data_IF_208969665329
#
_entry.id   IF_208969665329
#
_cell.length_a   1.000
_cell.length_b   1.000
_cell.length_c   1.000
_cell.angle_alpha   90.00
_cell.angle_beta   90.00
_cell.angle_gamma   90.00
#
_symmetry.space_group_name_H-M   'P 1'
#
loop_
_entity.id
_entity.type
_entity.pdbx_description
1 polymer ?
#
# COMPACT_ATOMS: atom_id res chain seq x y z
N UNK A 1 21.15 4.69 -24.89
CA UNK A 1 20.63 3.43 -24.89
C UNK A 1 20.21 3.65 -23.18
N UNK A 2 19.31 3.42 -22.78
CA UNK A 2 18.80 3.23 -21.13
C UNK A 2 19.43 1.97 -20.93
N UNK A 3 20.14 2.53 -19.76
CA UNK A 3 20.61 0.94 -18.99
C UNK A 3 19.34 -0.41 -18.61
N UNK A 4 19.46 -1.37 -19.09
CA UNK A 4 18.64 -1.75 -18.52
C UNK A 4 18.57 -2.06 -17.36
N UNK A 5 18.04 -2.05 -16.65
CA UNK A 5 18.08 -2.31 -15.20
C UNK A 5 18.08 -4.22 -14.87
N UNK A 6 19.05 -4.56 -14.43
CA UNK A 6 19.04 -5.63 -13.95
C UNK A 6 18.59 -6.03 -13.43
N UNK A 7 16.95 -6.95 -13.46
CA UNK A 7 16.49 -7.67 -12.11
C UNK A 7 17.08 -8.40 -11.49
N UNK A 8 17.47 -7.54 -10.12
CA UNK A 8 18.02 -8.49 -9.63
C UNK A 8 17.78 -9.35 -8.45
N UNK A 9 17.45 -10.76 -9.20
CA UNK A 9 16.49 -11.74 -8.42
C UNK A 9 17.14 -12.73 -7.06
N UNK A 10 18.48 -11.98 -7.21
CA UNK A 10 19.39 -12.31 -5.92
C UNK A 10 19.39 -11.86 -4.93
N UNK A 11 18.14 -10.94 -4.48
CA UNK A 11 17.82 -10.59 -3.55
C UNK A 11 16.63 -9.93 -3.37
N UNK A 12 15.98 -10.32 -1.78
CA UNK A 12 14.50 -10.35 -1.35
C UNK A 12 14.23 -9.02 -1.82
N UNK A 13 12.85 -8.97 -1.92
CA UNK A 13 11.86 -7.36 -2.00
C UNK A 13 10.82 -8.12 -1.37
N UNK A 14 10.22 -6.34 -0.77
CA UNK A 14 9.18 -6.57 -0.06
C UNK A 14 7.97 -6.90 -0.67
N UNK A 15 7.98 -6.20 -1.99
CA UNK A 15 6.01 -7.08 -2.22
C UNK A 15 6.56 -8.46 -2.94
N UNK A 16 7.06 -8.68 -3.38
CA UNK A 16 7.22 -10.29 -3.60
C UNK A 16 7.35 -11.10 -2.40
N UNK A 17 8.19 -10.63 -1.14
CA UNK A 17 7.14 -11.13 0.41
C UNK A 17 6.03 -10.94 0.53
N UNK A 18 5.84 -10.04 0.63
CA UNK A 18 3.98 -9.58 0.67
C UNK A 18 3.44 -11.06 -0.26
N UNK A 19 3.58 -11.25 -0.90
CA UNK A 19 2.79 -11.96 -2.19
C UNK A 19 3.31 -13.29 -1.94
N UNK A 20 4.58 -13.74 -1.44
CA UNK A 20 4.48 -15.33 -0.50
C UNK A 20 3.42 -15.48 0.57
N UNK A 21 3.60 -14.26 1.34
CA UNK A 21 2.87 -14.46 2.65
C UNK A 21 1.01 -14.14 2.36
N UNK A 22 0.58 -13.92 1.02
CA UNK A 22 -0.53 -14.17 1.28
C UNK A 22 -0.65 -15.01 0.14
N UNK A 23 0.03 -16.17 0.23
CA UNK A 23 0.10 -17.57 -1.05
C UNK A 23 -0.04 -17.49 -2.56
N UNK A 24 0.57 -16.40 -3.00
CA UNK A 24 1.22 -16.18 -4.25
C UNK A 24 2.27 -16.80 -4.60
N UNK A 25 2.01 -16.86 -6.08
CA UNK A 25 3.74 -17.55 -6.69
C UNK A 25 4.46 -16.59 -7.28
N UNK A 26 4.65 -15.30 -7.53
CA UNK A 26 5.29 -14.47 -8.12
C UNK A 26 6.33 -14.05 -7.12
N UNK A 27 7.18 -14.97 -6.55
CA UNK A 27 8.01 -14.61 -5.77
C UNK A 27 9.52 -15.54 -6.06
N UNK A 28 10.64 -15.37 -5.85
CA UNK A 28 11.60 -16.39 -5.54
C UNK A 28 12.12 -17.26 -4.38
N UNK A 29 13.00 -18.22 -4.86
CA UNK A 29 13.48 -18.70 -3.43
C UNK A 29 13.91 -17.09 -2.35
N UNK A 30 14.70 -16.94 -2.78
CA UNK A 30 15.32 -15.57 -1.89
C UNK A 30 14.17 -14.91 -0.99
N UNK A 31 13.21 -14.25 -1.49
CA UNK A 31 12.17 -13.86 -0.98
C UNK A 31 11.27 -14.80 -0.38
N UNK A 32 11.16 -15.73 -0.52
CA UNK A 32 10.57 -17.51 0.18
C UNK A 32 11.42 -17.34 1.81
N UNK A 33 12.74 -17.41 1.79
CA UNK A 33 13.61 -17.62 3.03
C UNK A 33 13.20 -16.27 3.76
N UNK A 34 13.36 -14.86 3.16
CA UNK A 34 13.76 -13.64 3.72
C UNK A 34 12.00 -14.10 4.45
N UNK A 35 10.94 -14.24 3.73
CA UNK A 35 9.44 -14.28 4.29
C UNK A 35 9.48 -15.30 5.60
N UNK A 36 9.71 -16.61 5.42
CA UNK A 36 9.66 -17.52 6.48
C UNK A 36 10.32 -17.44 7.74
N UNK A 37 11.81 -16.17 7.45
CA UNK A 37 12.29 -15.79 8.94
C UNK A 37 11.93 -15.12 9.33
N UNK A 38 10.76 -13.83 8.96
CA UNK A 38 9.94 -12.68 9.61
C UNK A 38 8.87 -13.27 9.79
N UNK A 39 8.53 -14.22 9.57
CA UNK A 39 7.29 -15.49 10.01
C UNK A 39 7.40 -15.76 11.42
N UNK A 40 8.37 -16.70 11.33
CA UNK A 40 9.08 -17.23 12.81
C UNK A 40 9.74 -16.23 13.78
N UNK A 41 9.88 -14.73 13.17
CA UNK A 41 9.80 -13.73 14.14
C UNK A 41 8.69 -13.47 14.70
N UNK A 42 7.90 -12.89 13.91
CA UNK A 42 6.24 -12.51 14.38
C UNK A 42 5.46 -13.24 13.52
N UNK A 43 4.48 -14.52 14.05
CA UNK A 43 4.11 -15.59 13.45
C UNK A 43 2.44 -14.45 13.18
N UNK A 44 2.55 -13.42 13.27
CA UNK A 44 1.24 -13.14 13.32
C UNK A 44 1.35 -12.18 11.56
N UNK A 45 2.23 -12.53 11.32
CA UNK A 45 2.58 -11.78 9.95
C UNK A 45 1.60 -12.10 8.82
N UNK A 46 1.20 -13.00 8.53
CA UNK A 46 0.23 -14.05 7.49
C UNK A 46 -0.94 -13.41 7.69
N UNK A 47 -1.61 -13.25 9.13
CA UNK A 47 -2.89 -12.51 9.49
C UNK A 47 -2.59 -10.91 8.98
N UNK A 48 -1.76 -10.22 9.55
CA UNK A 48 -1.87 -8.94 9.47
C UNK A 48 -1.48 -8.37 7.82
N UNK A 49 -0.94 -9.89 6.76
CA UNK A 49 -1.37 -8.93 5.89
C UNK A 49 -2.01 -9.58 5.06
N UNK A 50 -3.02 -10.28 5.65
CA UNK A 50 -4.71 -10.50 5.16
C UNK A 50 -5.46 -9.42 5.39
N UNK A 51 -5.73 -9.43 6.53
CA UNK A 51 -6.26 -7.97 7.08
C UNK A 51 -5.81 -6.93 6.58
N UNK A 52 -4.94 -6.16 6.18
CA UNK A 52 -4.12 -5.26 5.05
C UNK A 52 -4.99 -5.45 3.48
N UNK A 53 -4.77 -6.74 3.18
CA UNK A 53 -5.64 -6.75 1.96
C UNK A 53 -7.41 -6.77 1.70
N UNK A 54 -7.84 -7.16 2.80
CA UNK A 54 -9.33 -7.17 3.39
C UNK A 54 -9.80 -5.49 3.19
N UNK A 55 -9.00 -4.91 4.13
CA UNK A 55 -9.02 -3.57 4.30
C UNK A 55 -8.96 -2.86 3.03
N UNK A 56 -8.32 -3.07 1.98
CA UNK A 56 -7.95 -2.43 0.60
C UNK A 56 -9.25 -3.12 -0.55
N UNK A 57 -9.89 -4.00 -0.23
CA UNK A 57 -11.11 -4.24 -0.98
C UNK A 57 -12.10 -3.28 -0.17
N UNK A 58 -12.43 -3.55 0.97
CA UNK A 58 -13.63 -2.79 1.45
C UNK A 58 -13.02 -1.00 1.35
N UNK A 59 -11.69 -1.03 1.14
CA UNK A 59 -11.34 0.60 0.45
C UNK A 59 -12.03 0.68 -1.00
N UNK A 60 -11.64 -0.24 -2.23
CA UNK A 60 -12.54 -0.27 -3.26
C UNK A 60 -13.77 -0.25 -3.27
N UNK A 61 -14.76 -0.82 -2.64
CA UNK A 61 -15.89 -0.67 -2.67
C UNK A 61 -16.61 1.47 -2.11
N UNK A 62 -15.93 0.95 -0.88
CA UNK A 62 -16.32 2.41 -0.43
C UNK A 62 -15.86 3.77 -1.40
N UNK A 63 -14.47 4.24 -1.93
CA UNK A 63 -13.84 4.88 -2.68
C UNK A 63 -15.11 4.90 -3.85
N UNK A 64 -15.30 3.65 -4.42
CA UNK A 64 -16.55 3.58 -6.24
C UNK A 64 -18.19 3.50 -5.56
N UNK A 65 -18.75 2.80 -5.02
CA UNK A 65 -20.01 2.72 -4.55
C UNK A 65 -20.58 3.64 -3.62
N UNK A 66 -19.93 4.19 -2.47
CA UNK A 66 -20.38 5.28 -1.48
C UNK A 66 -19.70 6.76 -2.28
N UNK A 67 -18.52 6.56 -2.50
CA UNK A 67 -18.03 8.08 -3.00
C UNK A 67 -17.88 8.28 -4.21
N UNK A 68 -18.22 7.67 -5.08
CA UNK A 68 -18.51 7.81 -6.91
C UNK A 68 -17.41 8.33 -7.44
N UNK A 69 -15.89 7.90 -6.79
CA UNK A 69 -14.91 7.63 -7.56
C UNK A 69 -14.52 6.71 -9.23
N UNK A 70 -14.85 6.94 -10.47
CA UNK A 70 -14.39 6.01 -11.02
C UNK A 70 -12.86 6.14 -11.82
N UNK A 71 -12.30 6.76 -10.69
CA UNK A 71 -10.68 6.96 -11.63
C UNK A 71 -9.88 6.25 -10.03
N UNK A 72 -9.15 5.35 -10.12
CA UNK A 72 -8.62 5.45 -8.72
C UNK A 72 -6.83 5.07 -8.96
N UNK A 73 -6.05 5.85 -8.19
CA UNK A 73 -4.40 5.48 -8.85
C UNK A 73 -4.00 5.30 -7.69
N UNK A 74 -3.16 4.09 -7.80
CA UNK A 74 -2.55 3.24 -6.77
C UNK A 74 -1.27 3.42 -6.47
N UNK A 75 -0.18 4.02 -5.74
CA UNK A 75 1.11 4.05 -5.80
C UNK A 75 1.70 2.46 -4.94
N UNK A 76 2.57 2.08 -5.29
CA UNK A 76 3.48 1.28 -4.70
C UNK A 76 2.45 -0.13 -4.43
N UNK A 77 1.67 -0.61 -5.61
CA UNK A 77 0.60 -1.50 -5.12
C UNK A 77 0.74 -2.48 -5.12
N UNK A 78 2.24 -2.81 -5.47
CA UNK A 78 2.91 -3.92 -6.00
C UNK A 78 1.69 -5.42 -6.70
N UNK A 79 2.13 -6.59 -6.73
CA UNK A 79 1.38 -7.55 -7.54
C UNK A 79 -0.01 -7.35 -7.37
N UNK A 80 -1.02 -6.73 -8.64
CA UNK A 80 -2.32 -6.83 -8.44
C UNK A 80 -3.06 -8.87 -8.50
N UNK A 81 -2.28 -8.90 -7.99
CA UNK A 81 -2.81 -10.55 -7.81
C UNK A 81 -3.97 -10.74 -6.80
N UNK A 82 -4.60 -12.20 -6.76
CA UNK A 82 -6.01 -11.99 -6.14
C UNK A 82 -6.00 -11.20 -5.05
N UNK A 83 -7.81 -10.65 -5.40
CA UNK A 83 -8.55 -9.93 -3.84
C UNK A 83 -8.16 -8.48 -4.05
N UNK A 84 -7.53 -7.35 -5.33
CA UNK A 84 -7.37 -6.67 -5.75
C UNK A 84 -7.73 -5.10 -6.43
N UNK A 85 -7.51 -4.11 -6.00
CA UNK A 85 -8.66 -3.41 -6.23
C UNK A 85 -10.02 -3.53 -7.67
N UNK A 86 -8.85 -3.57 -8.75
CA UNK A 86 -9.68 -3.99 -10.52
C UNK A 86 -10.89 -5.02 -9.63
N UNK A 87 -10.73 -5.84 -9.09
CA UNK A 87 -11.41 -7.74 -9.21
C UNK A 87 -12.65 -6.86 -8.79
N UNK A 88 -12.99 -6.08 -7.71
CA UNK A 88 -13.97 -5.64 -6.59
C UNK A 88 -14.63 -4.19 -6.86
N UNK A 89 -14.33 -3.14 -7.92
CA UNK A 89 -14.75 -2.15 -8.50
C UNK A 89 -15.67 -2.40 -9.19
N UNK A 90 -16.89 -1.60 -9.50
CA UNK A 90 -17.49 -1.55 -10.68
C UNK A 90 -17.20 -1.35 -12.09
N UNK A 91 -17.91 -2.69 -12.70
CA UNK A 91 -17.27 -2.15 -14.60
C UNK A 91 -17.19 -1.19 -14.69
N UNK A 92 -15.93 -0.62 -15.81
CA UNK A 92 -15.81 0.79 -16.20
C UNK A 92 -14.83 1.80 -14.79
N UNK A 93 -14.97 1.08 -14.25
CA UNK A 93 -13.96 1.47 -12.99
C UNK A 93 -12.52 2.24 -13.52
N UNK A 94 -11.91 2.60 -13.94
CA UNK A 94 -10.49 3.01 -13.81
C UNK A 94 -9.60 2.93 -13.06
N UNK A 95 -8.51 1.78 -13.03
CA UNK A 95 -7.35 1.49 -12.14
C UNK A 95 -6.69 1.58 -12.79
N UNK A 96 -5.24 2.84 -11.95
CA UNK A 96 -3.69 3.07 -12.72
C UNK A 96 -3.22 2.30 -11.33
N UNK A 97 -2.28 1.48 -11.57
CA UNK A 97 -1.63 0.85 -10.85
C UNK A 97 0.06 1.44 -10.81
N UNK A 98 0.61 1.73 -9.89
CA UNK A 98 1.96 1.87 -10.18
C UNK A 98 2.95 1.12 -8.99
N UNK A 99 4.22 0.56 -9.67
CA UNK A 99 5.35 -0.13 -8.46
C UNK A 99 6.57 0.77 -8.84
N UNK A 100 7.86 0.77 -8.47
CA UNK A 100 8.89 0.78 -8.64
C UNK A 100 10.15 0.13 -9.16
N UNK A 101 9.63 -1.40 -8.79
CA UNK A 101 10.09 -2.38 -9.42
C UNK A 101 9.98 -2.91 -10.63
N UNK A 102 10.46 -2.94 -11.74
CA UNK A 102 11.02 -3.41 -13.20
C UNK A 102 9.85 -4.72 -13.00
N UNK A 103 10.58 -5.72 -12.47
CA UNK A 103 9.83 -7.37 -12.29
C UNK A 103 8.50 -7.26 -11.58
N UNK A 104 7.93 -6.17 -10.85
CA UNK A 104 6.81 -6.11 -10.06
C UNK A 104 5.54 -5.60 -11.07
N UNK A 105 5.92 -4.63 -12.21
CA UNK A 105 5.40 -4.11 -13.29
C UNK A 105 5.31 -5.15 -14.13
N UNK A 106 6.46 -5.84 -14.71
CA UNK A 106 6.23 -6.93 -15.87
C UNK A 106 5.24 -8.16 -15.45
N UNK A 107 5.47 -8.51 -14.21
CA UNK A 107 4.05 -9.42 -13.59
C UNK A 107 3.11 -9.12 -13.39
N UNK A 108 2.91 -7.89 -13.15
CA UNK A 108 1.54 -7.23 -12.98
C UNK A 108 0.69 -7.08 -14.40
N UNK A 109 1.42 -6.94 -15.62
CA UNK A 109 1.48 -6.95 -16.91
C UNK A 109 0.71 -8.14 -17.36
N UNK A 110 1.63 -9.21 -16.76
CA UNK A 110 0.88 -10.60 -17.04
C UNK A 110 -0.34 -10.73 -16.73
N UNK A 111 -0.07 -10.66 -15.71
CA UNK A 111 -1.58 -10.77 -14.69
C UNK A 111 -2.30 -10.36 -14.74
N UNK A 112 -2.79 -9.02 -15.52
CA UNK A 112 -3.65 -7.91 -15.59
C UNK A 112 -4.13 -8.35 -16.91
N UNK A 113 -3.06 -8.72 -18.21
CA UNK A 113 -3.50 -8.95 -19.34
C UNK A 113 -4.02 -7.80 -20.36
N UNK A 114 -5.40 -8.03 -20.87
CA UNK A 114 -6.26 -7.36 -21.74
C UNK A 114 -7.14 -6.97 -20.35
N UNK A 115 -7.05 -6.85 -19.21
CA UNK A 115 -8.20 -6.31 -18.33
C UNK A 115 -8.60 -5.05 -18.35
N UNK A 116 -9.83 -4.65 -19.20
CA UNK A 116 -10.04 -3.21 -19.55
C UNK A 116 -10.41 -2.03 -18.05
N UNK A 117 -9.91 -0.61 -18.56
CA UNK A 117 -9.66 0.38 -17.67
C UNK A 117 -8.48 0.14 -16.61
N UNK A 118 -8.28 -1.07 -16.70
CA UNK A 118 -6.85 -0.99 -15.72
C UNK A 118 -5.69 -1.61 -16.50
N UNK A 119 -4.54 -0.45 -16.34
CA UNK A 119 -3.26 -0.48 -16.40
C UNK A 119 -1.98 -0.13 -15.14
N UNK A 120 -1.05 -0.28 -15.22
CA UNK A 120 0.48 -0.58 -14.68
C UNK A 120 1.22 0.58 -15.23
N UNK A 121 2.10 0.86 -14.38
CA UNK A 121 3.46 1.97 -14.92
C UNK A 121 4.24 1.78 -13.71
N UNK A 122 5.40 1.58 -14.29
CA UNK A 122 6.87 1.94 -13.56
C UNK A 122 7.20 3.02 -12.83
N UNK A 123 6.54 3.52 -11.74
CA UNK A 123 7.11 5.30 -11.05
C UNK A 123 7.15 4.63 -9.87
N UNK A 124 8.50 5.53 -8.73
CA UNK A 124 9.03 5.39 -8.04
C UNK A 124 7.60 6.37 -6.99
N UNK A 125 6.89 5.65 -6.04
CA UNK A 125 6.10 6.49 -5.11
C UNK A 125 6.81 8.01 -4.10
N UNK A 126 7.70 7.76 -3.93
CA UNK A 126 8.43 9.16 -3.47
C UNK A 126 8.64 9.79 -4.56
N UNK A 127 8.02 9.70 -5.97
CA UNK A 127 8.14 10.73 -6.68
C UNK A 127 6.67 10.79 -7.54
N UNK A 128 5.91 10.74 -6.99
CA UNK A 128 4.23 11.02 -7.68
C UNK A 128 3.90 11.57 -8.67
N UNK A 129 5.32 12.96 -8.98
CA UNK A 129 4.89 13.43 -9.95
C UNK A 129 5.49 12.83 -11.79
N UNK A 130 5.96 11.82 -11.34
CA UNK A 130 6.83 10.70 -12.82
C UNK A 130 5.38 10.07 -12.66
N UNK A 131 4.61 9.23 -12.18
CA UNK A 131 3.67 8.87 -12.64
C UNK A 131 2.34 9.91 -13.24
N UNK A 132 2.40 10.94 -12.42
CA UNK A 132 0.89 11.51 -12.82
C UNK A 132 1.44 12.61 -13.92
N UNK A 133 2.62 12.75 -14.01
CA UNK A 133 2.86 13.45 -15.19
C UNK A 133 3.34 12.93 -16.56
N UNK A 134 3.18 11.27 -16.43
CA UNK A 134 3.17 10.31 -17.82
C UNK A 134 2.37 10.68 -19.03
N UNK A 135 2.50 11.04 -19.94
CA UNK A 135 1.72 11.60 -21.16
C UNK A 135 0.80 10.47 -21.07
N UNK A 136 0.84 8.51 -21.06
CA UNK A 136 -0.34 7.55 -21.02
C UNK A 136 -1.02 8.19 -19.69
N UNK A 137 -0.69 8.49 -18.40
CA UNK A 137 -1.87 8.87 -17.39
C UNK A 137 -2.62 9.81 -17.68
N UNK A 138 -1.66 10.86 -18.41
CA UNK A 138 -2.58 12.47 -18.47
C UNK A 138 -3.74 11.86 -19.73
N UNK A 139 -3.42 11.31 -20.70
CA UNK A 139 -4.61 10.65 -21.80
C UNK A 139 -5.39 9.82 -20.98
N UNK A 140 -4.70 8.78 -20.20
CA UNK A 140 -6.15 8.32 -19.35
C UNK A 140 -7.04 8.98 -18.47
N UNK A 141 -6.44 9.65 -17.84
CA UNK A 141 -7.47 11.11 -17.31
C UNK A 141 -7.99 11.90 -18.26
N UNK A 142 -7.62 12.12 -18.81
CA UNK A 142 -8.57 12.92 -19.98
C UNK A 142 -8.05 14.84 -19.23
N UNK A 143 -7.43 14.86 -18.36
CA UNK A 143 -7.35 16.62 -17.81
C UNK A 143 -8.22 16.43 -16.51
N UNK A 144 -8.74 15.11 -16.04
CA UNK A 144 -9.47 15.03 -14.71
C UNK A 144 -8.40 15.09 -13.13
N UNK A 145 -8.73 15.54 -12.31
CA UNK A 145 -8.11 15.86 -11.13
C UNK A 145 -8.88 15.11 -9.78
N UNK A 146 -9.96 15.48 -10.11
CA UNK A 146 -11.36 14.45 -9.15
C UNK A 146 -11.04 13.55 -8.79
N UNK A 147 -10.21 12.83 -8.31
CA UNK A 147 -9.92 11.49 -8.16
C UNK A 147 -9.75 10.23 -6.69
N UNK A 148 -10.09 9.49 -6.79
CA UNK A 148 -9.14 8.59 -5.62
C UNK A 148 -7.80 8.09 -5.59
N UNK A 149 -7.46 8.69 -4.84
CA UNK A 149 -5.45 8.38 -4.49
C UNK A 149 -5.49 6.92 -3.35
N UNK A 150 -4.58 6.46 -3.52
CA UNK A 150 -4.32 5.04 -3.01
C UNK A 150 -2.96 4.78 -2.50
N UNK A 151 -2.59 5.18 -0.95
CA UNK A 151 -1.29 4.64 -0.73
C UNK A 151 -1.55 3.50 0.46
N UNK A 152 -1.34 2.27 0.05
CA UNK A 152 -1.50 1.09 1.21
C UNK A 152 -0.93 0.13 1.45
N UNK A 153 -0.44 0.09 2.21
CA UNK A 153 0.83 -0.94 2.93
C UNK A 153 2.50 -0.50 2.88
N UNK A 154 2.09 0.21 2.53
CA UNK A 154 3.88 0.83 1.91
C UNK A 154 4.52 2.19 2.78
N UNK A 155 3.39 3.03 3.48
CA UNK A 155 4.09 4.13 4.34
C UNK A 155 5.28 3.92 5.16
N UNK A 156 5.10 2.84 5.58
CA UNK A 156 6.37 2.10 6.77
C UNK A 156 7.77 2.45 5.60
N UNK A 157 8.17 2.22 4.98
CA UNK A 157 9.13 2.05 3.84
C UNK A 157 9.47 3.46 3.20
N UNK A 158 8.51 4.67 3.70
CA UNK A 158 9.23 6.23 3.50
C UNK A 158 9.67 6.41 4.18
N UNK A 159 10.68 7.64 4.22
CA UNK A 159 10.85 8.36 5.26
C UNK A 159 10.18 9.84 5.63
N UNK A 160 10.41 10.88 6.46
CA UNK A 160 9.53 11.42 6.89
C UNK A 160 9.48 12.93 5.96
N UNK A 161 10.83 12.52 5.36
CA UNK A 161 10.87 13.76 3.91
C UNK A 161 10.03 13.32 2.48
N UNK A 162 10.44 12.19 2.82
CA UNK A 162 9.50 11.26 1.28
C UNK A 162 7.80 11.13 1.89
N UNK A 163 7.30 10.83 3.13
CA UNK A 163 5.59 11.03 3.11
C UNK A 163 5.52 13.24 3.36
N UNK A 164 6.50 13.74 3.53
CA UNK A 164 5.79 15.22 3.15
C UNK A 164 5.65 15.64 2.21
N UNK A 165 6.72 14.76 1.75
CA UNK A 165 6.69 15.69 -0.28
C UNK A 165 5.80 14.76 -0.88
N UNK A 166 5.39 13.73 -1.00
CA UNK A 166 4.08 12.84 -1.19
C UNK A 166 2.99 13.54 -1.38
N UNK A 167 2.65 14.02 0.48
CA UNK A 167 1.80 14.88 0.85
C UNK A 167 1.54 16.25 -0.09
N UNK A 168 2.21 16.73 -0.23
CA UNK A 168 2.25 18.51 -0.33
C UNK A 168 2.40 17.91 -2.33
N UNK A 169 2.65 17.12 -3.09
CA UNK A 169 2.92 16.99 -4.19
C UNK A 169 1.33 16.20 -4.60
N UNK A 170 0.81 15.61 -3.87
CA UNK A 170 -0.71 14.65 -3.86
C UNK A 170 -1.71 16.06 -4.11
N UNK A 171 -1.61 16.73 -2.96
CA UNK A 171 -2.49 17.85 -2.62
C UNK A 171 -2.40 19.04 -3.75
N UNK A 172 -1.00 19.38 -4.33
CA UNK A 172 -0.79 20.28 -5.17
C UNK A 172 -1.88 20.02 -6.62
N UNK A 173 -1.49 18.63 -6.84
CA UNK A 173 -1.80 18.29 -7.81
C UNK A 173 -3.31 17.89 -7.72
N UNK A 174 -3.95 17.24 -7.25
CA UNK A 174 -5.20 16.67 -7.01
C UNK A 174 -6.65 17.70 -7.24
N UNK A 175 -7.52 17.47 -7.65
CA UNK A 175 -8.94 18.07 -7.43
C UNK A 175 -9.51 18.39 -6.35
N UNK A 176 -10.12 19.36 -6.09
CA UNK A 176 -10.49 19.97 -4.91
C UNK A 176 -11.96 18.57 -3.86
N UNK A 177 -12.16 17.57 -5.08
CA UNK A 177 -13.13 16.71 -4.52
C UNK A 177 -12.69 15.59 -4.54
N UNK A 178 -10.80 15.53 -4.44
CA UNK A 178 -9.92 13.76 -4.28
C UNK A 178 -10.15 13.49 -3.22
N UNK A 179 -9.89 12.11 -2.92
CA UNK A 179 -9.68 11.23 -1.80
C UNK A 179 -8.57 10.82 -2.01
N UNK A 180 -7.91 10.52 -0.56
CA UNK A 180 -6.45 9.90 -0.21
C UNK A 180 -6.92 8.96 0.63
N UNK A 181 -7.01 7.99 0.24
CA UNK A 181 -6.62 6.72 1.29
C UNK A 181 -5.09 6.45 1.65
N UNK A 182 -5.57 6.40 2.70
CA UNK A 182 -4.08 6.27 2.99
C UNK A 182 -3.85 5.20 4.60
N UNK A 183 -2.66 4.19 4.22
CA UNK A 183 -2.69 3.59 5.72
C UNK A 183 -1.19 3.78 6.04
N UNK A 184 -1.49 3.96 7.57
CA UNK A 184 -0.47 4.35 8.80
C UNK A 184 0.13 3.03 9.33
N UNK A 185 1.03 2.33 8.20
CA UNK A 185 1.66 1.00 8.39
C UNK A 185 2.22 0.87 9.61
N UNK A 186 1.95 -0.23 10.45
CA UNK A 186 2.93 -0.24 11.85
C UNK A 186 2.82 0.90 12.87
N UNK A 187 1.80 2.08 12.59
CA UNK A 187 1.66 3.32 13.56
C UNK A 187 1.25 2.23 14.74
N UNK A 188 1.42 2.12 15.93
CA UNK A 188 1.31 1.64 17.36
C UNK A 188 2.35 0.37 17.82
N UNK A 189 2.73 -0.17 16.89
CA UNK A 189 3.60 -1.03 17.28
C UNK A 189 4.56 -1.14 18.31
N UNK A 190 4.71 -2.04 18.85
CA UNK A 190 5.96 -1.95 20.17
C UNK A 190 7.23 -1.75 19.50
N UNK A 191 8.02 -0.90 19.26
CA UNK A 191 9.19 -0.51 18.59
C UNK A 191 10.46 -1.35 19.44
N UNK A 192 10.05 -1.41 20.97
CA UNK A 192 11.26 -2.41 21.60
C UNK A 192 11.13 -3.75 21.61
N UNK A 193 9.77 -4.43 20.70
CA UNK A 193 9.80 -6.16 20.79
C UNK A 193 10.49 -6.37 20.06
N UNK A 194 11.76 -7.86 20.36
CA UNK A 194 12.86 -8.06 19.91
C UNK A 194 12.43 -8.83 18.82
N UNK A 195 11.10 -9.46 18.49
CA UNK A 195 10.80 -9.82 17.10
C UNK A 195 10.94 -8.74 15.98
N UNK A 196 10.04 -7.72 16.57
CA UNK A 196 10.16 -6.08 15.49
C UNK A 196 11.40 -5.81 15.26
N UNK A 197 12.32 -5.77 15.99
CA UNK A 197 13.73 -5.48 16.00
C UNK A 197 14.55 -6.18 14.75
N UNK A 198 14.32 -7.36 14.82
CA UNK A 198 15.22 -8.20 14.33
C UNK A 198 14.54 -8.57 12.79
N UNK A 199 12.73 -8.02 12.60
CA UNK A 199 12.85 -8.10 11.41
C UNK A 199 13.09 -6.79 10.72
N UNK A 200 13.02 -5.62 11.22
CA UNK A 200 13.56 -4.63 10.85
C UNK A 200 15.02 -4.42 10.03
N UNK A 201 15.57 -5.55 11.02
CA UNK A 201 17.28 -5.42 10.44
C UNK A 201 17.17 -6.14 9.16
N UNK A 202 16.36 -7.47 8.79
CA UNK A 202 16.14 -8.21 7.71
C UNK A 202 15.68 -6.90 6.48
N UNK A 203 15.21 -6.15 7.14
CA UNK A 203 14.53 -5.12 6.07
C UNK A 203 15.84 -4.51 5.28
N UNK A 204 16.17 -3.52 6.29
CA UNK A 204 17.81 -3.12 6.06
C UNK A 204 18.83 -3.83 5.69
N UNK A 205 18.95 -5.06 5.77
CA UNK A 205 19.89 -5.82 4.99
C UNK A 205 19.56 -6.04 3.32
N UNK A 206 18.01 -5.71 3.35
CA UNK A 206 17.58 -5.96 2.11
C UNK A 206 17.57 -4.42 1.00
N UNK A 207 18.09 -3.31 1.97
CA UNK A 207 18.19 -2.10 1.72
C UNK A 207 17.05 -0.99 1.36
N UNK A 208 15.95 -1.73 2.03
CA UNK A 208 14.48 -1.26 2.30
C UNK A 208 14.09 -1.00 3.73
N UNK A 209 15.13 -0.02 4.71
CA UNK A 209 14.82 0.26 5.36
C UNK A 209 12.84 0.55 6.03
N UNK A 210 12.45 -0.20 7.25
CA UNK A 210 11.50 0.83 7.92
C UNK A 210 11.59 1.81 9.12
N UNK A 211 10.35 2.86 8.74
CA UNK A 211 10.54 3.88 9.71
C UNK A 211 8.93 3.58 10.50
N UNK A 212 9.05 3.25 11.25
CA UNK A 212 8.03 2.79 12.48
C UNK A 212 7.92 4.53 13.26
N UNK A 213 6.40 4.74 12.84
CA UNK A 213 6.20 6.02 13.38
C UNK A 213 4.48 5.81 14.57
N UNK A 214 4.78 6.90 15.39
CA UNK A 214 3.46 7.07 16.29
C UNK A 214 2.35 7.98 14.75
N UNK A 215 0.83 7.80 15.73
CA UNK A 215 -0.08 7.93 14.72
C UNK A 215 0.13 10.08 14.47
N UNK A 216 0.21 10.29 15.84
CA UNK A 216 0.66 11.64 15.66
C UNK A 216 1.70 12.22 14.31
N UNK A 217 2.47 11.60 14.50
CA UNK A 217 3.80 11.55 13.44
C UNK A 217 3.52 11.83 12.11
N UNK A 218 2.49 10.53 11.68
CA UNK A 218 1.99 10.61 10.81
C UNK A 218 0.58 11.68 10.61
N UNK A 219 -0.34 12.00 11.69
CA UNK A 219 -0.98 13.67 11.11
C UNK A 219 0.08 14.60 10.92
N UNK A 220 1.01 14.73 11.06
CA UNK A 220 2.25 15.78 10.98
C UNK A 220 2.84 15.96 9.59
N UNK A 221 2.89 14.94 8.78
CA UNK A 221 3.71 14.40 7.74
C UNK A 221 2.61 14.80 6.52
N UNK A 222 1.51 14.41 7.25
CA UNK A 222 0.11 14.34 6.02
C UNK A 222 -0.49 15.66 5.46
N UNK A 223 -0.03 16.51 6.66
CA UNK A 223 -0.16 17.93 6.07
C UNK A 223 0.11 18.56 4.41
N UNK A 224 -0.92 19.28 3.83
CA UNK A 224 -1.96 20.03 4.65
C UNK A 224 -3.32 18.98 4.68
N UNK A 225 -3.38 17.85 3.86
CA UNK A 225 -4.49 17.05 4.08
C UNK A 225 -4.74 16.69 5.33
N UNK A 226 -6.09 16.35 5.53
CA UNK A 226 -6.68 16.48 6.78
C UNK A 226 -7.42 15.10 6.40
N UNK A 227 -8.32 14.23 7.83
CA UNK A 227 -8.58 13.09 7.46
C UNK A 227 -10.28 13.80 7.75
N UNK A 228 -10.92 12.76 6.86
CA UNK A 228 -12.21 13.05 6.38
C UNK A 228 -13.37 12.83 8.45
N UNK A 229 -14.57 13.12 8.60
CA UNK A 229 -15.31 12.88 9.64
C UNK A 229 -15.25 11.30 9.98
N UNK A 230 -14.64 10.23 9.37
CA UNK A 230 -14.10 9.06 9.81
C UNK A 230 -13.11 9.32 11.01
N UNK A 231 -12.02 9.94 10.80
CA UNK A 231 -10.58 10.14 11.14
C UNK A 231 -9.89 8.97 10.98
N UNK A 232 -8.88 8.74 11.54
CA UNK A 232 -7.91 7.31 11.36
C UNK A 232 -8.88 6.42 12.19
N UNK A 233 -9.19 5.67 11.94
CA UNK A 233 -9.50 4.16 12.46
C UNK A 233 -8.76 3.22 12.06
N UNK A 234 -8.68 2.33 12.99
CA UNK A 234 -7.98 0.89 12.77
C UNK A 234 -8.20 0.29 12.15
N UNK A 235 -7.71 -0.66 11.53
CA UNK A 235 -7.90 -1.58 10.56
C UNK A 235 -8.67 -2.59 10.74
N UNK A 236 -8.76 -2.88 12.11
CA UNK A 236 -9.67 -3.92 12.57
C UNK A 236 -11.34 -3.01 12.47
N UNK A 237 -11.05 -2.00 13.17
CA UNK A 237 -12.07 -1.39 13.14
C UNK A 237 -12.69 -1.20 11.10
N UNK A 238 -11.50 -0.78 10.48
CA UNK A 238 -11.83 -0.53 9.24
C UNK A 238 -12.11 -1.76 8.43
N UNK A 239 -12.02 -3.03 8.66
CA UNK A 239 -12.43 -4.60 8.00
C UNK A 239 -13.64 -4.78 8.84
N UNK A 240 -14.38 -4.17 10.06
CA UNK A 240 -15.95 -4.43 11.35
C UNK A 240 -15.46 -5.85 11.86
N UNK A 241 -14.39 -5.92 12.04
CA UNK A 241 -13.98 -7.10 13.15
C UNK A 241 -13.97 -6.95 14.28
N UNK A 242 -14.50 -7.44 15.18
CA UNK A 242 -15.49 -7.14 16.51
C UNK A 242 -14.24 -7.78 17.58
N UNK A 243 -13.50 -6.93 18.21
CA UNK A 243 -12.48 -7.07 19.20
C UNK A 243 -12.95 -8.32 20.16
N UNK A 244 -14.33 -7.76 20.36
CA UNK A 244 -14.92 -9.42 21.46
C UNK A 244 -14.85 -10.71 21.23
N UNK A 245 -15.11 -10.99 19.91
CA UNK A 245 -14.91 -12.24 19.00
C UNK A 245 -13.41 -12.32 19.09
N UNK A 246 -12.36 -11.79 19.03
CA UNK A 246 -11.25 -12.45 18.68
C UNK A 246 -10.71 -13.10 19.82
N UNK A 247 -9.83 -13.95 19.79
CA UNK A 247 -9.14 -14.83 20.40
C UNK A 247 -8.14 -14.34 21.37
N UNK A 248 -7.65 -14.59 22.58
CA UNK A 248 -6.61 -13.64 23.13
C UNK A 248 -5.19 -13.53 21.92
N UNK A 249 -4.99 -14.80 21.58
CA UNK A 249 -3.88 -14.97 20.11
C UNK A 249 -3.87 -13.60 19.23
N UNK A 250 -5.28 -13.60 18.75
CA UNK A 250 -5.34 -12.50 17.58
C UNK A 250 -5.39 -11.09 18.36
N UNK A 251 -5.68 -10.88 19.67
CA UNK A 251 -5.40 -10.02 20.27
C UNK A 251 -4.01 -9.52 20.53
N UNK A 252 -3.48 -10.35 21.04
CA UNK A 252 -1.94 -10.07 21.25
C UNK A 252 -1.29 -10.03 20.30
N UNK A 253 -1.33 -10.71 18.87
CA UNK A 253 -1.05 -10.96 17.33
C UNK A 253 -0.82 -9.23 17.08
N UNK A 254 -2.37 -9.06 16.97
CA UNK A 254 -2.69 -7.87 16.07
C UNK A 254 -2.77 -5.99 17.03
N UNK A 255 -2.17 -6.33 18.11
CA UNK A 255 -2.97 -5.51 18.98
C UNK A 255 -3.85 -4.80 19.02
N UNK A 256 -3.57 -3.82 19.16
CA UNK A 256 -5.56 -2.99 19.72
C UNK A 256 -5.87 -2.07 18.25
N UNK A 257 -4.65 -2.29 16.68
CA UNK A 257 -4.92 -1.35 15.82
C UNK A 257 -4.85 -1.99 14.87
N UNK A 258 -4.81 -3.81 14.78
CA UNK A 258 -4.00 -4.40 13.56
C UNK A 258 -3.36 -4.00 12.53
N UNK A 259 -1.92 -3.51 13.22
CA UNK A 259 -0.98 -3.36 12.29
C UNK A 259 -1.27 -1.61 12.04
N UNK A 260 -1.80 -0.79 12.26
CA UNK A 260 -2.42 0.52 11.49
C UNK A 260 -3.58 0.89 11.63
N UNK A 261 -3.52 2.43 11.37
CA UNK A 261 -4.64 3.41 10.97
C UNK A 261 -5.41 3.26 9.31
N UNK A 262 -5.90 3.42 9.08
CA UNK A 262 -6.83 3.71 7.87
C UNK A 262 -7.50 4.93 7.89
N UNK A 263 -7.03 5.70 6.69
CA UNK A 263 -8.15 6.82 6.94
C UNK A 263 -8.50 7.70 5.34
N UNK A 264 -8.76 8.26 5.03
CA UNK A 264 -9.77 8.93 4.09
C UNK A 264 -9.54 9.66 4.14
N UNK A 265 -7.91 10.46 3.33
CA UNK A 265 -7.65 12.50 3.45
C UNK A 265 -8.33 12.80 2.49
N UNK A 266 -8.50 14.19 2.86
CA UNK A 266 -9.40 15.24 1.90
C UNK A 266 -9.10 16.64 1.99
N UNK A 267 -9.05 17.24 0.72
CA UNK A 267 -8.28 18.86 0.90
C UNK A 267 -9.17 19.88 2.01
#
# INVERSE_FOLDING_TARGET
>A
MPEESIIDASKPNAGRIYDYVLGGHHNFEVDRQAAEQIIKLLPFTLKAARLQRWCLQDLGVELTEKRGYDIIIDFASGLPTNDHIHQIVPEGTTVIYSDYDPLVVEYAREILGDTPNVYVFQAEARRPEELLNNSKVQEILGGRRDVALVCWGVSVWLSDEDISYIARTLYEWAGKDSCWAFHTQAAGANPNDPGVIQVQKIYEQMGTPGYPRSLEKYKELLQPWRPDEKGFISLLEWHGLDQEEMTEEDRQSWGPTGIGYGAYLIK
#
